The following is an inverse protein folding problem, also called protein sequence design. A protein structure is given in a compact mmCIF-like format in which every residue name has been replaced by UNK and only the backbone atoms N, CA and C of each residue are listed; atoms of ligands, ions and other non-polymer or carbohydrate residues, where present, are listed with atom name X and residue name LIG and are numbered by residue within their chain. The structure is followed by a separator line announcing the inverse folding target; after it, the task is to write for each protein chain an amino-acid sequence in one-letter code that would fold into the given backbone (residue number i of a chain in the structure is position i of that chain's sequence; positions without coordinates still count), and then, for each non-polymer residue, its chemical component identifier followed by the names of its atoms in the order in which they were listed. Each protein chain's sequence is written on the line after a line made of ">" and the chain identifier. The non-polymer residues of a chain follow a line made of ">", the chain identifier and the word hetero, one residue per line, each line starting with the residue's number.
data_IF_347992592974
#
_entry.id   IF_347992592974
#
_cell.length_a   1.000
_cell.length_b   1.000
_cell.length_c   1.000
_cell.angle_alpha   90.00
_cell.angle_beta   90.00
_cell.angle_gamma   90.00
#
_symmetry.space_group_name_H-M   'P 1'
#
loop_
_entity.id
_entity.type
_entity.pdbx_description
1 polymer ?
#
# COMPACT_ATOMS: atom_id res chain seq x y z
N UNK A 1 -3.28 0.81 -5.76
CA UNK A 1 -4.31 1.16 -6.43
C UNK A 1 -4.14 1.90 -7.75
N UNK A 2 -4.98 1.48 -8.87
CA UNK A 2 -4.79 2.75 -10.14
C UNK A 2 -6.00 2.85 -9.93
N UNK A 3 -6.42 4.16 -10.38
CA UNK A 3 -7.48 5.04 -10.70
C UNK A 3 -7.38 5.35 -12.36
N UNK A 4 -7.94 5.27 -13.27
CA UNK A 4 -7.73 5.70 -14.04
C UNK A 4 -9.21 6.58 -14.89
N UNK A 5 -9.30 7.75 -16.01
CA UNK A 5 -10.25 8.33 -16.36
C UNK A 5 -11.33 7.68 -17.75
N UNK A 6 -10.64 6.03 -18.06
CA UNK A 6 -11.22 5.63 -19.06
C UNK A 6 -12.09 4.55 -17.65
N UNK A 7 -11.46 3.90 -17.02
CA UNK A 7 -12.27 3.51 -16.16
C UNK A 7 -11.99 3.96 -14.24
N UNK A 8 -13.05 4.86 -14.50
CA UNK A 8 -13.18 5.58 -13.27
C UNK A 8 -14.00 4.43 -11.67
N UNK A 9 -12.92 3.43 -11.63
CA UNK A 9 -13.13 2.59 -10.27
C UNK A 9 -11.51 1.87 -10.18
N UNK A 10 -11.38 2.00 -8.98
CA UNK A 10 -9.80 1.94 -8.54
C UNK A 10 -9.56 0.48 -8.38
N UNK A 11 -8.85 -0.01 -8.96
CA UNK A 11 -8.15 -1.33 -9.34
C UNK A 11 -6.94 -1.68 -8.63
N UNK A 12 -6.82 -2.36 -8.17
CA UNK A 12 -5.54 -3.13 -6.49
C UNK A 12 -4.51 -3.91 -8.05
N UNK A 13 -4.00 -3.04 -8.22
CA UNK A 13 -2.59 -3.35 -8.89
C UNK A 13 -1.60 -4.34 -7.90
N UNK A 14 -1.37 -4.22 -6.35
CA UNK A 14 -0.88 -5.20 -5.67
C UNK A 14 -1.80 -5.07 -4.05
N UNK A 15 -1.49 -6.10 -3.84
CA UNK A 15 -2.07 -6.58 -2.00
C UNK A 15 -1.74 -7.57 -2.02
N UNK A 16 -0.97 -7.25 -0.59
CA UNK A 16 -0.86 -7.90 0.62
C UNK A 16 -1.42 -7.69 1.84
N UNK A 17 -1.25 -8.93 2.48
CA UNK A 17 -2.11 -8.97 4.21
C UNK A 17 -1.19 -9.58 5.14
N UNK A 18 -1.42 -9.45 6.40
CA UNK A 18 -0.24 -10.36 7.13
C UNK A 18 -1.62 -10.18 8.82
N UNK A 19 -1.53 -11.22 9.08
CA UNK A 19 -2.02 -11.64 10.50
C UNK A 19 -1.05 -10.87 11.66
N UNK A 20 -1.30 -10.38 12.14
CA UNK A 20 -0.12 -9.71 13.48
C UNK A 20 -0.69 -11.47 14.88
N UNK A 21 0.48 -11.57 15.23
CA UNK A 21 -0.11 -12.58 16.36
C UNK A 21 0.12 -11.87 17.63
N UNK A 22 -0.59 -12.57 18.28
CA UNK A 22 -0.90 -12.02 19.90
C UNK A 22 0.43 -12.42 20.94
N UNK A 23 0.99 -11.30 21.07
CA UNK A 23 1.62 -11.25 22.12
C UNK A 23 2.90 -10.36 21.82
N UNK A 24 3.17 -9.10 23.28
CA UNK A 24 4.21 -8.56 22.99
C UNK A 24 4.53 -7.42 22.11
N UNK A 25 5.11 -6.65 22.03
CA UNK A 25 5.85 -5.59 21.15
C UNK A 25 6.13 -6.12 19.70
N UNK A 26 5.48 -5.47 18.71
CA UNK A 26 5.72 -6.13 17.50
C UNK A 26 5.78 -5.50 16.71
N UNK A 27 6.99 -5.43 15.45
CA UNK A 27 7.13 -4.67 14.28
C UNK A 27 7.46 -5.70 13.08
N UNK A 28 6.58 -4.98 11.69
CA UNK A 28 6.44 -5.34 10.78
C UNK A 28 6.75 -4.97 9.50
N UNK A 29 7.53 -4.72 8.87
CA UNK A 29 7.68 -4.49 7.35
C UNK A 29 7.17 -5.14 6.20
N UNK A 30 6.35 -4.02 5.18
CA UNK A 30 5.79 -5.01 3.98
C UNK A 30 6.46 -3.79 3.01
N UNK A 31 6.54 -4.55 2.10
CA UNK A 31 7.19 -4.37 1.02
C UNK A 31 6.41 -4.98 -0.30
N UNK A 32 6.14 -4.17 -1.90
CA UNK A 32 5.33 -4.56 -2.51
C UNK A 32 6.12 -4.15 -3.90
N UNK A 33 6.19 -4.12 -4.82
CA UNK A 33 7.13 -4.34 -6.16
C UNK A 33 6.63 -4.83 -7.10
N UNK A 34 6.12 -4.37 -8.23
CA UNK A 34 5.97 -5.23 -9.60
C UNK A 34 6.31 -3.51 -10.61
N UNK A 35 6.26 -4.18 -11.74
CA UNK A 35 6.00 -3.44 -13.07
C UNK A 35 4.64 -3.27 -13.58
N UNK A 36 3.94 -2.12 -13.97
CA UNK A 36 2.84 -2.23 -14.50
C UNK A 36 2.79 -1.32 -15.41
N UNK A 37 2.21 -1.30 -17.15
CA UNK A 37 2.31 -0.58 -18.08
C UNK A 37 0.86 0.67 -17.54
N UNK A 38 0.65 1.46 -17.73
CA UNK A 38 0.34 2.56 -17.12
C UNK A 38 -0.23 3.17 -18.19
N UNK A 39 -1.49 4.38 -18.27
CA UNK A 39 -1.61 5.19 -19.37
C UNK A 39 -1.74 6.64 -18.50
N UNK A 40 -1.38 7.73 -19.39
CA UNK A 40 -1.21 9.02 -19.31
C UNK A 40 -2.74 9.48 -18.93
N UNK A 41 -2.39 9.79 -17.20
CA UNK A 41 -3.66 10.29 -16.08
C UNK A 41 -3.95 9.53 -15.05
N UNK A 42 -3.67 8.37 -15.53
CA UNK A 42 -3.34 7.03 -14.43
C UNK A 42 -3.46 7.67 -13.51
N UNK A 43 -3.85 7.62 -12.04
CA UNK A 43 -3.63 7.70 -10.76
C UNK A 43 -3.14 6.41 -9.74
N UNK A 44 -2.12 6.72 -8.89
CA UNK A 44 -1.85 5.68 -8.15
C UNK A 44 -2.12 5.96 -6.58
N UNK A 45 -2.22 5.20 -5.83
CA UNK A 45 -2.56 5.11 -4.42
C UNK A 45 -1.93 4.11 -3.68
N UNK A 46 -0.97 4.46 -2.80
CA UNK A 46 -1.16 3.18 -1.80
C UNK A 46 -2.02 3.45 -0.44
N UNK A 47 -2.65 2.07 -0.24
CA UNK A 47 -3.43 2.41 0.96
C UNK A 47 -3.55 1.23 1.71
N UNK A 48 -3.67 1.32 3.27
CA UNK A 48 -4.13 0.68 4.50
C UNK A 48 -4.96 0.58 4.91
N UNK A 49 -5.78 -1.02 5.09
CA UNK A 49 -7.08 -0.91 5.93
C UNK A 49 -6.84 -0.57 7.27
N UNK A 50 -5.18 -0.80 7.88
CA UNK A 50 -4.92 -0.46 9.67
C UNK A 50 -4.19 0.33 9.45
N UNK A 51 -4.33 1.57 9.27
CA UNK A 51 -3.50 2.79 9.47
C UNK A 51 -3.23 3.45 10.77
N UNK A 52 -3.71 2.97 11.53
CA UNK A 52 -3.35 2.70 13.25
C UNK A 52 -2.09 2.23 13.85
N UNK A 53 -1.59 1.20 12.60
CA UNK A 53 -0.58 0.09 13.30
C UNK A 53 0.56 0.86 12.22
N UNK A 54 0.45 2.00 11.33
CA UNK A 54 1.90 2.32 10.78
C UNK A 54 2.50 3.10 11.63
N UNK A 55 3.86 2.89 11.54
CA UNK A 55 5.39 3.34 12.46
C UNK A 55 5.78 4.79 11.11
N UNK A 56 4.74 6.16 12.00
CA UNK A 56 5.38 7.10 11.13
C UNK A 56 6.48 8.41 10.97
N UNK A 57 6.44 7.80 12.23
CA UNK A 57 7.67 8.59 13.54
C UNK A 57 9.25 8.63 13.07
N UNK A 58 9.61 7.30 12.05
CA UNK A 58 10.65 7.33 11.53
C UNK A 58 10.87 7.94 9.86
N UNK A 59 11.97 8.64 9.71
CA UNK A 59 11.99 8.66 7.90
C UNK A 59 12.32 7.43 7.00
N UNK A 60 11.97 6.97 6.12
CA UNK A 60 12.27 5.94 5.72
C UNK A 60 11.59 4.61 5.80
N UNK A 61 10.36 4.41 7.29
CA UNK A 61 9.98 3.45 7.40
C UNK A 61 8.87 2.81 6.42
N UNK A 62 7.82 4.16 6.21
CA UNK A 62 6.88 3.90 5.42
C UNK A 62 6.99 4.93 3.82
N UNK A 63 7.02 4.53 2.56
CA UNK A 63 6.92 5.38 1.71
C UNK A 63 6.20 4.33 0.66
N UNK A 64 6.12 5.35 -0.45
CA UNK A 64 5.47 5.18 -2.07
C UNK A 64 5.96 5.79 -3.21
#
# INVERSE_FOLDING_TARGET
>A
SRLSPEYPRDVPLLRAARSPCRGGLWAESLYQGAVFQLRRGDQLAATATAGRFLDLHGAGQAYF
#
